data_IF_498595037171
#
_entry.id   IF_498595037171
#
_cell.length_a   1.000
_cell.length_b   1.000
_cell.length_c   1.000
_cell.angle_alpha   90.00
_cell.angle_beta   90.00
_cell.angle_gamma   90.00
#
_symmetry.space_group_name_H-M   'P 1'
#
loop_
_entity.id
_entity.type
_entity.pdbx_description
1 polymer ?
#
# COMPACT_ATOMS: atom_id res chain seq x y z
N UNK A 1 -0.54 -1.81 13.25
CA UNK A 1 -0.16 -0.90 12.50
C UNK A 1 -0.48 0.25 11.76
N UNK A 2 -0.28 0.90 11.01
CA UNK A 2 -0.99 1.73 9.76
C UNK A 2 -1.25 1.25 8.36
N UNK A 3 -2.17 1.12 8.36
CA UNK A 3 -2.40 0.98 6.74
C UNK A 3 -1.60 1.46 5.89
N UNK A 4 -1.46 1.38 4.56
CA UNK A 4 -0.97 1.98 3.57
C UNK A 4 -1.86 1.93 1.88
N UNK A 5 -2.61 2.96 1.87
CA UNK A 5 -3.19 2.86 0.62
C UNK A 5 -2.89 3.45 -0.92
N UNK A 6 -3.11 2.80 -1.74
CA UNK A 6 -2.33 2.76 -3.24
C UNK A 6 -3.94 3.02 -4.19
N UNK A 7 -3.81 3.79 -5.41
CA UNK A 7 -4.74 3.76 -6.13
C UNK A 7 -4.06 3.37 -7.57
N UNK A 8 -5.04 3.28 -8.54
CA UNK A 8 -4.94 2.64 -9.48
C UNK A 8 -3.97 1.58 -10.56
N UNK A 9 -4.02 0.41 -9.32
CA UNK A 9 -3.06 -0.36 -9.51
C UNK A 9 -3.40 -1.75 -10.26
N UNK A 10 -5.05 -1.86 -10.70
CA UNK A 10 -5.43 -2.08 -11.93
C UNK A 10 -6.77 -1.34 -11.84
N UNK A 11 -7.14 -1.87 -12.75
CA UNK A 11 -8.76 -1.40 -13.45
C UNK A 11 -9.76 -1.64 -12.21
N UNK A 12 -10.11 -0.55 -11.40
CA UNK A 12 -11.53 -0.35 -10.67
C UNK A 12 -12.31 0.49 -10.24
N UNK A 13 -13.61 0.22 -10.18
CA UNK A 13 -14.88 0.98 -9.98
C UNK A 13 -14.25 2.18 -8.66
N UNK A 14 -12.69 1.78 -7.68
CA UNK A 14 -12.91 2.74 -6.42
C UNK A 14 -11.86 3.59 -6.67
N UNK A 15 -11.45 4.57 -6.00
CA UNK A 15 -10.22 5.05 -5.73
C UNK A 15 -9.00 4.38 -5.25
N UNK A 16 -9.36 3.97 -4.30
CA UNK A 16 -8.40 3.25 -3.49
C UNK A 16 -8.59 1.89 -4.25
N UNK A 17 -7.35 1.16 -4.52
CA UNK A 17 -7.37 -0.57 -5.04
C UNK A 17 -6.37 -1.23 -4.72
N UNK A 18 -5.75 -1.05 -3.82
CA UNK A 18 -4.64 -1.94 -3.15
C UNK A 18 -4.47 -1.36 -1.59
N UNK A 19 -4.18 -2.04 -0.67
CA UNK A 19 -3.57 -1.97 1.05
C UNK A 19 -2.72 -3.03 1.16
N UNK A 20 -1.29 -2.42 2.36
CA UNK A 20 -1.24 -2.88 3.05
C UNK A 20 -1.24 -2.29 4.31
N UNK A 21 -0.01 -3.53 5.36
CA UNK A 21 0.14 -3.11 6.64
C UNK A 21 1.69 -2.18 6.51
N UNK A 22 1.93 -1.19 7.12
CA UNK A 22 2.83 -0.69 7.34
C UNK A 22 3.71 -0.97 8.56
N UNK A 23 5.06 -0.85 7.93
CA UNK A 23 6.55 -1.47 8.58
C UNK A 23 6.80 -0.56 9.07
N UNK A 24 6.94 0.64 8.86
CA UNK A 24 8.41 1.80 8.98
C UNK A 24 9.00 1.36 8.13
N UNK A 25 10.33 2.07 7.86
CA UNK A 25 11.29 2.13 6.85
C UNK A 25 10.92 1.99 5.84
N UNK A 26 10.05 2.86 5.46
CA UNK A 26 9.98 2.47 3.91
C UNK A 26 9.10 1.16 3.10
N UNK A 27 8.91 0.19 4.39
CA UNK A 27 8.11 -1.20 4.14
C UNK A 27 6.95 -1.38 4.23
N UNK A 28 6.22 -2.09 4.05
CA UNK A 28 4.81 -2.45 4.00
C UNK A 28 5.31 -4.53 3.57
N UNK A 29 4.06 -4.40 4.33
CA UNK A 29 3.46 -6.26 3.81
C UNK A 29 2.03 -6.14 3.14
N UNK A 30 2.14 -7.18 2.49
CA UNK A 30 0.44 -7.11 1.69
C UNK A 30 0.39 -8.04 1.33
N UNK A 31 -0.43 -8.39 0.79
CA UNK A 31 -1.00 -9.29 -0.38
C UNK A 31 -1.09 -9.49 -1.71
N UNK A 32 0.26 -9.25 -2.50
CA UNK A 32 1.10 -9.03 -3.74
C UNK A 32 0.91 -10.72 -4.11
N UNK A 33 1.63 -10.35 -4.78
CA UNK A 33 1.97 -12.06 -5.75
C UNK A 33 2.96 -12.16 -6.09
N UNK A 34 4.07 -13.13 -4.61
CA UNK A 34 3.36 -13.62 -3.82
C UNK A 34 3.04 -12.49 -2.36
N UNK A 35 2.24 -13.08 -1.63
CA UNK A 35 2.43 -12.54 -0.33
C UNK A 35 3.37 -12.30 -0.06
N UNK A 36 4.11 -10.88 0.96
CA UNK A 36 5.57 -10.79 1.10
C UNK A 36 5.60 -9.38 1.46
N UNK A 37 6.98 -8.52 1.84
CA UNK A 37 7.44 -7.54 1.76
C UNK A 37 7.59 -6.75 0.80
N UNK A 38 7.01 -5.35 0.89
CA UNK A 38 7.78 -4.61 -1.00
C UNK A 38 8.39 -3.43 0.01
N UNK A 39 9.02 -2.77 -1.06
CA UNK A 39 9.89 -1.18 -0.50
C UNK A 39 8.69 -0.22 -1.46
N UNK A 40 8.59 0.92 -0.68
CA UNK A 40 7.72 1.52 -1.08
C UNK A 40 8.36 2.97 -1.55
N UNK A 41 9.67 2.84 -1.37
CA UNK A 41 10.36 3.87 -2.34
C UNK A 41 10.44 3.58 -3.64
N UNK A 42 10.13 2.52 -4.40
CA UNK A 42 10.23 1.86 -5.60
C UNK A 42 9.04 2.79 -6.54
N UNK A 43 10.16 2.81 -7.45
CA UNK A 43 8.70 4.25 -8.77
C UNK A 43 7.33 3.48 -8.59
N UNK A 44 7.35 2.33 -8.73
CA UNK A 44 5.80 2.04 -9.10
C UNK A 44 4.72 2.17 -7.37
N UNK A 45 5.20 1.78 -6.30
CA UNK A 45 4.67 2.14 -5.05
C UNK A 45 4.47 3.54 -4.76
N UNK A 46 5.67 4.62 -5.37
CA UNK A 46 5.74 5.62 -5.25
C UNK A 46 4.86 6.80 -6.23
N UNK A 47 4.35 6.01 -7.35
CA UNK A 47 3.57 6.57 -8.35
C UNK A 47 1.88 6.09 -7.89
N UNK A 48 1.49 5.30 -6.96
CA UNK A 48 1.06 5.05 -6.92
C UNK A 48 0.09 4.77 -5.69
N UNK A 49 0.72 5.56 -4.46
CA UNK A 49 1.20 5.85 -3.04
C UNK A 49 0.00 7.00 -3.31
N UNK A 50 -1.57 6.95 -2.41
CA UNK A 50 -1.92 7.83 -1.71
C UNK A 50 -1.82 8.48 -0.17
N UNK A 51 -1.50 7.64 0.67
CA UNK A 51 -1.13 7.89 2.05
C UNK A 51 -1.48 6.55 2.77
N UNK A 52 -1.32 6.85 4.24
CA UNK A 52 -1.62 6.00 5.40
C UNK A 52 -2.58 6.48 5.96
N UNK A 53 -3.37 5.34 6.72
CA UNK A 53 -4.43 5.26 7.50
C UNK A 53 -4.27 4.67 9.17
N UNK A 54 -4.68 5.55 9.70
CA UNK A 54 -4.48 4.57 11.67
C UNK A 54 -6.04 4.19 11.89
N UNK A 55 -6.29 2.72 12.38
CA UNK A 55 -7.47 2.28 12.83
C UNK A 55 -7.42 2.91 13.75
N UNK A 56 -8.84 3.80 14.62
CA UNK A 56 -9.26 4.21 15.42
C UNK A 56 -9.32 3.14 16.59
N UNK A 57 -8.85 3.06 17.77
CA UNK A 57 -8.57 2.29 18.83
C UNK A 57 -9.98 2.36 19.95
#
# INVERSE_FOLDING_TARGET
GDLVFFHSTYNAGSYITHVGIYLGNNRMFHAGDPIGYADLTSPYWQQHLVGAGRIKQ
#
